data_IF_162483309315
#
_entry.id   IF_162483309315
#
_cell.length_a   1.000
_cell.length_b   1.000
_cell.length_c   1.000
_cell.angle_alpha   90.00
_cell.angle_beta   90.00
_cell.angle_gamma   90.00
#
_symmetry.space_group_name_H-M   'P 1'
#
loop_
_entity.id
_entity.type
_entity.pdbx_description
1 polymer ?
#
# COMPACT_ATOMS: atom_id res chain seq x y z
N UNK A 1 -17.93 -1.91 -3.52
CA UNK A 1 -17.18 -2.53 -4.70
C UNK A 1 -15.94 -2.35 -4.87
N UNK A 2 -14.87 -3.03 -4.67
CA UNK A 2 -13.75 -2.16 -4.53
C UNK A 2 -13.21 -1.73 -6.12
N UNK A 3 -13.87 -0.51 -6.59
CA UNK A 3 -14.38 0.08 -7.64
C UNK A 3 -12.99 1.15 -7.97
N UNK A 4 -12.52 1.27 -7.37
CA UNK A 4 -10.43 2.20 -7.47
C UNK A 4 -9.39 0.88 -7.47
N UNK A 5 -9.51 -0.17 -6.85
CA UNK A 5 -8.52 -0.66 -7.23
C UNK A 5 -8.37 -2.14 -8.56
N UNK A 6 -9.99 -2.53 -8.49
CA UNK A 6 -10.49 -2.72 -9.85
C UNK A 6 -10.00 -2.09 -11.08
N UNK A 7 -10.08 -1.38 -11.20
CA UNK A 7 -9.92 0.24 -12.12
C UNK A 7 -8.32 0.02 -12.52
N UNK A 8 -7.67 -0.63 -11.62
CA UNK A 8 -6.34 -0.36 -12.18
C UNK A 8 -6.02 -1.62 -12.95
N UNK A 9 -6.10 -2.82 -11.90
CA UNK A 9 -6.48 -3.83 -13.02
C UNK A 9 -6.98 -4.25 -14.40
N UNK A 10 -7.58 -3.24 -15.14
CA UNK A 10 -8.86 -3.71 -15.92
C UNK A 10 -7.72 -3.69 -17.61
N UNK A 11 -6.65 -3.25 -17.33
CA UNK A 11 -5.41 -3.32 -18.52
C UNK A 11 -4.45 -4.83 -18.17
N UNK A 12 -4.65 -5.56 -17.42
CA UNK A 12 -4.21 -6.33 -17.46
C UNK A 12 -4.76 -7.91 -17.57
N UNK A 13 -4.11 -8.64 -18.12
CA UNK A 13 -4.46 -10.54 -17.81
C UNK A 13 -4.62 -10.65 -16.78
N UNK A 14 -3.83 -10.20 -16.04
CA UNK A 14 -3.78 -10.66 -14.38
C UNK A 14 -5.04 -9.91 -13.47
N UNK A 15 -5.61 -10.96 -12.88
CA UNK A 15 -6.91 -10.51 -12.39
C UNK A 15 -6.52 -9.99 -10.89
N UNK A 16 -6.62 -8.55 -10.31
CA UNK A 16 -6.49 -8.05 -9.43
C UNK A 16 -6.45 -9.00 -8.11
N UNK A 17 -6.02 -9.17 -7.01
CA UNK A 17 -5.91 -9.92 -5.72
C UNK A 17 -6.01 -8.94 -4.62
N UNK A 18 -7.00 -8.84 -3.65
CA UNK A 18 -6.36 -8.81 -2.44
C UNK A 18 -6.20 -9.83 -1.02
N UNK A 19 -5.00 -9.79 -0.85
CA UNK A 19 -4.41 -10.61 0.17
C UNK A 19 -4.82 -10.42 1.33
N UNK A 20 -5.21 -10.85 2.00
CA UNK A 20 -5.36 -10.73 3.41
C UNK A 20 -5.11 -12.04 4.69
N UNK A 21 -4.25 -11.37 5.82
CA UNK A 21 -3.12 -12.75 6.23
C UNK A 21 -3.72 -11.99 7.88
N UNK A 22 -4.34 -13.24 8.86
CA UNK A 22 -4.57 -12.68 10.54
C UNK A 22 -3.62 -13.41 11.47
N UNK A 23 -3.20 -12.61 12.05
CA UNK A 23 -2.43 -13.40 13.32
C UNK A 23 -3.15 -13.26 14.64
N UNK A 24 -3.51 -14.13 15.45
CA UNK A 24 -4.36 -13.88 16.48
C UNK A 24 -3.46 -14.52 17.78
N UNK A 25 -1.96 -13.41 18.04
CA UNK A 25 -0.76 -13.47 19.19
C UNK A 25 -1.41 -13.12 20.47
N UNK A 26 -2.40 -11.81 20.70
CA UNK A 26 -2.82 -11.20 21.85
C UNK A 26 -3.82 -11.80 22.22
N UNK A 27 -4.26 -11.34 23.31
CA UNK A 27 -5.80 -11.40 24.21
C UNK A 27 -6.58 -12.09 22.65
N UNK A 28 -8.11 -12.36 23.07
CA UNK A 28 -8.93 -12.56 22.51
C UNK A 28 -9.38 -11.43 22.67
N UNK A 29 -10.41 -11.22 21.80
CA UNK A 29 -11.09 -9.53 22.12
C UNK A 29 -10.33 -8.41 21.30
N UNK A 30 -9.32 -8.47 22.07
CA UNK A 30 -8.41 -6.90 21.20
C UNK A 30 -8.00 -6.56 19.94
N UNK A 31 -8.59 -5.36 19.83
CA UNK A 31 -8.55 -4.83 17.90
C UNK A 31 -7.40 -5.24 17.93
N UNK A 32 -6.78 -5.54 16.49
CA UNK A 32 -5.22 -5.86 16.34
C UNK A 32 -4.71 -4.01 15.72
N UNK A 33 -3.06 -4.27 15.41
CA UNK A 33 -2.72 -3.36 14.74
C UNK A 33 -2.61 -3.96 13.19
N UNK A 34 -2.78 -3.35 12.48
CA UNK A 34 -3.31 -3.37 10.64
C UNK A 34 -1.78 -2.76 9.99
N UNK A 35 -1.85 -3.69 9.17
CA UNK A 35 -0.57 -3.35 8.11
C UNK A 35 -1.30 -3.29 7.06
N UNK A 36 -0.86 -1.93 5.99
CA UNK A 36 -1.45 -2.14 4.38
C UNK A 36 -0.20 -2.10 3.33
N UNK A 37 0.01 -3.21 2.46
CA UNK A 37 1.20 -2.43 2.18
C UNK A 37 0.89 -2.20 0.56
N UNK A 38 1.52 -1.57 -0.12
CA UNK A 38 1.08 -1.19 -1.53
C UNK A 38 1.85 -2.53 -2.86
N UNK A 39 1.07 -3.17 -3.61
CA UNK A 39 1.33 -4.51 -4.18
C UNK A 39 1.03 -4.74 -5.67
N UNK A 40 1.74 -3.11 -6.16
CA UNK A 40 1.81 -3.01 -7.81
C UNK A 40 2.93 -3.74 -7.92
N UNK A 41 2.52 -5.67 -8.90
CA UNK A 41 3.32 -6.25 -9.12
C UNK A 41 4.59 -5.90 -10.30
N UNK A 42 3.28 -5.19 -11.33
CA UNK A 42 4.62 -4.69 -12.15
C UNK A 42 3.70 -3.08 -12.46
N UNK A 43 4.43 -2.04 -12.34
CA UNK A 43 4.03 -0.68 -12.69
C UNK A 43 4.28 -0.07 -14.38
N UNK A 44 3.79 0.06 -15.60
CA UNK A 44 3.81 0.97 -16.68
C UNK A 44 3.48 2.24 -16.77
N UNK A 45 2.73 2.49 -15.52
CA UNK A 45 2.23 3.60 -16.06
C UNK A 45 0.87 3.60 -16.39
N UNK A 46 0.26 2.42 -16.94
CA UNK A 46 -1.02 2.66 -17.56
C UNK A 46 -0.88 3.28 -18.32
N UNK A 47 -2.57 4.01 -19.29
CA UNK A 47 -2.24 5.13 -20.34
C UNK A 47 -1.66 5.82 -20.30
N UNK A 48 -1.03 6.84 -19.12
CA UNK A 48 0.06 7.71 -18.96
C UNK A 48 1.15 6.78 -18.26
N UNK A 49 2.00 6.53 -19.77
CA UNK A 49 2.82 5.57 -20.04
C UNK A 49 4.01 6.29 -19.68
N UNK A 50 4.81 5.43 -18.70
CA UNK A 50 6.40 5.52 -18.20
C UNK A 50 7.41 5.32 -19.36
N UNK A 51 8.50 6.56 -19.63
CA UNK A 51 9.74 5.69 -20.01
C UNK A 51 10.12 4.82 -20.01
N UNK A 52 10.58 4.22 -21.30
CA UNK A 52 10.60 2.76 -21.16
C UNK A 52 12.13 2.33 -20.62
N UNK A 53 13.32 3.64 -20.37
CA UNK A 53 14.38 3.58 -19.74
C UNK A 53 14.32 3.53 -18.06
N UNK A 54 14.59 2.41 -17.34
CA UNK A 54 14.12 2.18 -16.03
C UNK A 54 12.79 1.25 -15.63
N UNK A 55 12.09 0.90 -16.82
CA UNK A 55 10.84 0.67 -16.16
C UNK A 55 10.78 -0.79 -15.81
N UNK A 56 12.04 -1.53 -15.90
CA UNK A 56 12.52 -2.84 -15.15
C UNK A 56 12.27 -2.82 -13.57
N UNK A 57 12.87 -1.38 -13.28
CA UNK A 57 12.78 -0.93 -11.77
C UNK A 57 11.05 -1.02 -11.49
N UNK A 58 10.33 -1.18 -11.78
CA UNK A 58 8.95 -1.70 -11.45
C UNK A 58 8.34 -2.82 -11.38
N UNK A 59 9.20 -3.85 -11.16
CA UNK A 59 8.75 -4.76 -10.57
C UNK A 59 9.12 -4.95 -9.31
N UNK A 60 9.53 -3.51 -8.62
CA UNK A 60 10.23 -3.50 -7.35
C UNK A 60 8.87 -2.25 -6.63
N UNK A 61 7.49 -1.79 -7.42
CA UNK A 61 7.02 -1.22 -7.02
C UNK A 61 5.68 -1.78 -5.94
N UNK A 62 6.56 -2.81 -5.35
CA UNK A 62 5.34 -4.03 -4.24
C UNK A 62 6.34 -3.59 -3.23
N UNK A 63 7.39 -3.02 -3.50
CA UNK A 63 7.88 -2.94 -1.87
C UNK A 63 7.47 -2.87 -0.80
N UNK A 64 5.75 -1.86 -0.67
CA UNK A 64 5.30 -1.76 0.68
C UNK A 64 4.81 -2.88 0.90
N UNK A 65 4.54 -3.88 0.13
CA UNK A 65 3.68 -5.12 0.37
C UNK A 65 5.24 -5.64 1.17
N UNK A 66 5.92 -6.36 0.28
CA UNK A 66 7.49 -6.92 0.41
C UNK A 66 7.60 -6.59 2.23
N UNK A 67 7.42 -5.15 2.56
CA UNK A 67 7.87 -4.44 3.96
C UNK A 67 6.97 -4.85 4.72
N UNK A 68 5.50 -4.90 5.04
CA UNK A 68 4.35 -5.26 5.52
C UNK A 68 4.36 -7.18 5.97
N UNK A 69 4.52 -7.64 4.67
CA UNK A 69 4.57 -9.03 4.64
C UNK A 69 5.67 -9.46 5.58
N UNK A 70 6.97 -9.19 5.15
CA UNK A 70 8.20 -9.15 5.85
C UNK A 70 7.86 -8.85 7.80
N UNK A 71 7.60 -7.91 8.04
CA UNK A 71 7.27 -7.37 9.28
C UNK A 71 5.69 -8.74 9.87
N UNK A 72 4.95 -9.18 9.26
CA UNK A 72 3.99 -10.05 9.51
C UNK A 72 4.93 -11.25 10.30
N UNK A 73 5.27 -12.06 9.20
CA UNK A 73 6.08 -13.16 9.09
C UNK A 73 7.05 -12.94 10.63
N UNK A 74 7.71 -11.93 10.21
CA UNK A 74 9.05 -11.82 11.91
C UNK A 74 8.11 -11.22 13.51
N UNK A 75 6.78 -10.99 12.72
CA UNK A 75 5.67 -10.68 14.28
C UNK A 75 5.38 -12.63 14.30
N UNK A 76 4.85 -13.15 13.98
CA UNK A 76 4.41 -14.60 14.02
C UNK A 76 5.59 -15.79 14.32
N UNK A 77 6.34 -15.61 13.82
CA UNK A 77 7.81 -16.26 14.16
C UNK A 77 8.46 -16.19 15.15
N UNK A 78 8.83 -15.24 16.11
CA UNK A 78 8.88 -14.30 16.80
C UNK A 78 8.16 -14.50 18.27
N UNK A 79 6.94 -14.92 17.88
CA UNK A 79 5.59 -15.40 18.30
C UNK A 79 5.22 -14.28 19.65
N UNK A 80 4.86 -12.94 19.05
CA UNK A 80 4.62 -11.53 19.69
C UNK A 80 3.45 -12.09 20.04
N UNK A 81 2.92 -11.77 21.17
CA UNK A 81 1.40 -11.00 22.00
C UNK A 81 0.95 -10.16 21.21
N UNK A 82 0.41 -10.33 20.30
CA UNK A 82 -0.43 -9.09 19.29
C UNK A 82 -1.06 -10.15 18.60
N UNK A 83 -2.47 -9.11 18.25
CA UNK A 83 -3.27 -9.63 17.04
C UNK A 83 -3.05 -8.31 15.81
N UNK A 84 -2.78 -9.03 14.53
CA UNK A 84 -2.36 -8.33 13.57
C UNK A 84 -3.17 -8.79 12.39
N UNK A 85 -2.96 -7.50 11.67
CA UNK A 85 -3.87 -8.16 10.59
C UNK A 85 -2.97 -7.39 9.11
N UNK A 86 -2.57 -8.05 8.05
CA UNK A 86 -2.15 -7.54 6.84
C UNK A 86 -2.80 -7.40 5.79
N UNK A 87 -2.98 -6.38 5.13
CA UNK A 87 -3.73 -6.12 3.71
C UNK A 87 -2.56 -5.95 2.58
N UNK A 88 -2.92 -6.66 1.54
CA UNK A 88 -2.26 -6.10 0.36
C UNK A 88 -2.49 -6.33 -1.16
N UNK A 89 -3.26 -5.19 -1.65
CA UNK A 89 -3.78 -5.08 -2.75
C UNK A 89 -2.47 -5.65 -3.78
N UNK A 90 -2.76 -6.55 -4.32
CA UNK A 90 -1.69 -7.14 -5.34
C UNK A 90 -2.66 -6.92 -7.01
N UNK A 91 -2.07 -6.42 -7.70
CA UNK A 91 -3.11 -5.23 -8.55
C UNK A 91 -1.44 -5.25 -9.88
N UNK A 92 -1.06 -5.29 -11.00
CA UNK A 92 -0.78 -4.67 -12.72
C UNK A 92 -1.25 -3.63 -12.96
N UNK A 93 -0.47 -2.82 -13.10
CA UNK A 93 -0.77 -1.54 -13.67
C UNK A 93 -0.30 -1.80 -15.31
N UNK A 94 -1.26 -1.82 -16.59
CA UNK A 94 -0.62 -2.06 -17.66
C UNK A 94 -1.65 -0.98 -18.70
N UNK A 95 -0.76 -0.62 -19.85
CA UNK A 95 -2.04 -0.18 -21.31
C UNK A 95 -2.31 -1.20 -21.86
N UNK A 96 -3.87 -1.10 -21.87
CA UNK A 96 -4.49 -2.05 -22.70
C UNK A 96 -5.71 -1.25 -23.01
N UNK A 97 -6.32 -1.64 -24.36
CA UNK A 97 -8.18 -1.36 -25.32
C UNK A 97 -8.80 -1.21 -23.28
N UNK A 98 -8.84 -1.60 -22.97
CA UNK A 98 -10.27 -1.82 -21.06
C UNK A 98 -9.44 -1.19 -20.31
N UNK A 99 -7.98 -0.96 -20.25
CA UNK A 99 -7.19 -0.18 -19.08
C UNK A 99 -8.04 1.74 -18.85
N UNK A 100 -7.96 1.94 -17.55
CA UNK A 100 -8.88 3.06 -17.12
C UNK A 100 -8.18 3.93 -17.70
N UNK A 101 -8.68 5.36 -17.42
CA UNK A 101 -7.64 6.37 -18.69
C UNK A 101 -7.80 7.64 -17.82
N UNK A 102 -7.19 9.03 -18.00
CA UNK A 102 -7.02 9.99 -17.71
C UNK A 102 -9.11 10.49 -17.88
N UNK A 103 -9.49 11.34 -16.74
CA UNK A 103 -10.80 11.75 -16.97
C UNK A 103 -11.78 10.96 -16.70
N UNK A 104 -11.46 9.60 -16.18
CA UNK A 104 -12.24 8.55 -16.15
C UNK A 104 -12.76 8.71 -14.51
N UNK A 105 -13.99 8.90 -14.08
CA UNK A 105 -14.52 8.86 -12.84
C UNK A 105 -14.41 7.23 -11.68
N UNK A 106 -13.92 6.90 -11.36
CA UNK A 106 -13.74 5.69 -10.22
C UNK A 106 -15.10 5.80 -9.12
N UNK A 107 -15.32 4.84 -8.45
CA UNK A 107 -16.55 5.02 -6.84
C UNK A 107 -15.33 4.69 -6.53
N UNK A 108 -14.60 4.76 -5.10
CA UNK A 108 -14.28 3.54 -4.52
C UNK A 108 -15.24 3.54 -3.10
N UNK A 109 -14.43 2.15 -2.88
CA UNK A 109 -14.60 1.18 -1.52
C UNK A 109 -15.60 2.43 -1.09
N UNK A 110 -15.32 3.28 -0.31
CA UNK A 110 -15.94 4.17 0.91
C UNK A 110 -17.13 5.31 0.24
N UNK A 111 -17.40 4.82 -1.22
CA UNK A 111 -18.35 5.76 -1.88
C UNK A 111 -17.62 6.66 -2.44
N UNK A 112 -16.46 7.16 -2.00
CA UNK A 112 -16.22 8.42 -2.77
C UNK A 112 -15.90 8.55 -3.98
N UNK A 113 -16.33 8.84 -5.07
CA UNK A 113 -16.06 9.45 -6.13
C UNK A 113 -14.34 9.93 -6.38
N UNK A 114 -13.33 9.44 -7.46
CA UNK A 114 -12.12 9.63 -7.94
C UNK A 114 -11.97 10.27 -9.31
N UNK A 115 -12.08 11.56 -9.61
CA UNK A 115 -11.53 11.81 -10.88
C UNK A 115 -9.94 11.27 -11.19
N UNK A 116 -9.58 10.07 -12.46
CA UNK A 116 -8.36 10.09 -12.51
C UNK A 116 -7.78 11.40 -13.15
N UNK A 117 -6.80 11.29 -13.21
CA UNK A 117 -5.92 12.66 -13.94
C UNK A 117 -4.64 12.20 -14.23
N UNK A 118 -4.22 11.06 -13.77
CA UNK A 118 -2.62 10.57 -14.45
C UNK A 118 -3.07 9.12 -13.82
N UNK A 119 -3.08 7.79 -15.27
CA UNK A 119 -3.10 6.77 -14.30
C UNK A 119 -1.78 6.06 -13.99
N UNK A 120 -0.80 6.49 -13.68
CA UNK A 120 0.69 5.93 -13.27
C UNK A 120 0.52 7.00 -11.88
N UNK A 121 -0.41 7.22 -10.86
CA UNK A 121 -0.72 7.40 -9.60
C UNK A 121 -1.89 6.26 -8.82
N UNK A 122 -1.33 5.14 -9.79
CA UNK A 122 -2.54 3.85 -9.32
C UNK A 122 -2.25 3.51 -7.99
N UNK A 123 -0.99 3.83 -6.73
CA UNK A 123 -0.62 3.26 -6.00
C UNK A 123 -1.81 3.85 -5.29
N UNK A 124 -1.90 4.76 -4.78
CA UNK A 124 -3.51 5.66 -4.46
C UNK A 124 -4.49 5.42 -4.09
N UNK A 125 -5.00 4.67 -5.34
CA UNK A 125 -6.44 4.26 -6.17
C UNK A 125 -6.35 2.97 -5.15
N UNK A 126 -5.66 2.23 -5.40
CA UNK A 126 -5.42 0.25 -4.66
C UNK A 126 -5.38 0.16 -3.49
N UNK A 127 -4.90 1.77 -2.58
CA UNK A 127 -4.67 1.60 -1.21
C UNK A 127 -6.04 2.32 -0.78
N UNK A 128 -6.80 3.59 -1.40
CA UNK A 128 -7.75 3.54 -0.76
C UNK A 128 -9.04 2.82 -0.33
N UNK A 129 -9.01 1.74 -1.23
CA UNK A 129 -9.86 0.31 -0.75
C UNK A 129 -9.55 -0.73 -0.26
N UNK A 130 -8.40 -0.33 -0.26
CA UNK A 130 -7.16 -1.31 0.61
C UNK A 130 -7.58 -0.95 2.07
N UNK A 131 -7.23 0.27 2.15
CA UNK A 131 -7.22 1.22 3.61
C UNK A 131 -8.62 1.15 3.87
N UNK A 132 -9.69 1.45 3.24
CA UNK A 132 -10.92 1.49 3.25
C UNK A 132 -11.62 -0.20 4.01
N UNK A 133 -11.12 -0.83 3.35
CA UNK A 133 -11.17 -2.50 3.63
C UNK A 133 -10.84 -2.57 5.24
N UNK A 134 -9.65 -2.63 5.28
CA UNK A 134 -9.13 -2.95 6.77
C UNK A 134 -9.86 -2.51 7.78
N UNK A 135 -9.83 -0.79 8.02
CA UNK A 135 -10.65 -0.14 8.80
C UNK A 135 -11.91 -0.29 9.21
N UNK A 136 -12.95 -0.89 8.25
CA UNK A 136 -14.13 -1.58 8.28
C UNK A 136 -14.12 -2.65 8.95
N UNK A 137 -13.25 -3.51 8.37
CA UNK A 137 -13.41 -5.30 8.81
C UNK A 137 -12.17 -5.12 9.82
N UNK A 138 -11.39 -4.67 10.51
CA UNK A 138 -10.72 -4.95 11.29
C UNK A 138 -10.85 -3.99 12.49
N UNK A 139 -11.34 -3.22 12.50
CA UNK A 139 -11.50 -2.12 13.01
C UNK A 139 -10.20 -1.79 14.25
N UNK A 140 -8.98 -1.80 13.54
CA UNK A 140 -7.45 -1.62 14.18
C UNK A 140 -7.71 -0.80 15.22
N UNK A 141 -6.87 -0.75 16.37
CA UNK A 141 -6.39 0.26 16.70
C UNK A 141 -5.44 1.24 16.61
N UNK A 142 -4.34 0.49 15.55
CA UNK A 142 -3.48 1.48 15.03
C UNK A 142 -3.58 0.40 13.59
N UNK A 143 -3.34 1.83 12.26
CA UNK A 143 -3.13 1.04 10.90
C UNK A 143 -2.21 1.77 10.42
N UNK A 144 -0.98 1.67 9.73
CA UNK A 144 -0.05 1.28 9.04
C UNK A 144 0.19 1.27 7.18
N UNK A 145 0.28 2.32 6.66
CA UNK A 145 0.58 1.87 4.90
C UNK A 145 2.22 2.00 4.76
N UNK A 146 2.28 0.93 3.78
CA UNK A 146 3.92 1.37 3.68
C UNK A 146 3.38 1.34 1.76
N UNK A 147 4.14 1.96 1.27
CA UNK A 147 3.78 2.43 -0.28
C UNK A 147 5.22 3.01 -0.79
N UNK A 148 5.68 2.67 -2.05
CA UNK A 148 6.32 2.99 -3.29
C UNK A 148 5.47 3.95 -4.01
N UNK A 149 5.71 4.92 -3.21
CA UNK A 149 4.29 5.96 -4.33
C UNK A 149 4.63 6.90 -4.74
N UNK A 150 5.85 7.76 -4.34
CA UNK A 150 5.96 8.81 -5.62
C UNK A 150 7.56 9.06 -5.61
N UNK A 151 8.34 9.45 -6.58
CA UNK A 151 9.68 10.01 -7.44
C UNK A 151 9.73 10.90 -6.39
N UNK A 152 9.01 11.94 -6.01
CA UNK A 152 9.51 12.98 -5.21
C UNK A 152 9.31 12.88 -3.33
N UNK A 153 9.39 11.44 -3.30
CA UNK A 153 10.00 11.29 -1.84
C UNK A 153 11.54 10.75 -2.11
N UNK A 154 12.17 10.30 -2.54
CA UNK A 154 13.57 9.91 -3.38
C UNK A 154 14.12 11.53 -3.57
N UNK A 155 13.69 12.34 -4.11
CA UNK A 155 14.26 13.97 -4.55
C UNK A 155 13.96 14.37 -3.25
N UNK A 156 12.84 14.10 -2.45
CA UNK A 156 13.28 15.10 -1.15
C UNK A 156 14.51 14.65 0.06
N UNK A 157 14.12 12.96 -0.24
CA UNK A 157 14.82 12.12 1.18
C UNK A 157 16.06 11.31 0.53
N UNK A 158 16.09 11.30 -0.45
CA UNK A 158 17.29 10.24 -1.09
C UNK A 158 16.85 9.08 -0.70
N UNK A 159 17.75 8.05 -0.50
CA UNK A 159 17.78 6.53 -0.55
C UNK A 159 17.66 5.87 0.40
N UNK A 160 17.92 6.72 1.66
CA UNK A 160 18.25 5.79 3.09
C UNK A 160 17.45 6.45 3.96
N UNK A 161 16.52 7.57 3.64
CA UNK A 161 15.04 7.08 4.69
C UNK A 161 13.51 7.35 4.11
N UNK A 162 13.06 6.21 4.56
CA UNK A 162 11.20 6.48 4.30
C UNK A 162 10.83 7.94 4.65
N UNK A 163 9.81 8.46 3.71
CA UNK A 163 8.77 9.66 4.31
C UNK A 163 7.78 9.25 5.30
N UNK A 164 7.92 9.42 6.19
CA UNK A 164 6.73 9.13 7.77
C UNK A 164 6.14 10.22 7.86
N UNK A 165 4.31 10.25 7.10
CA UNK A 165 3.19 10.95 7.27
C UNK A 165 1.82 10.59 8.48
N UNK A 166 1.31 11.30 9.45
CA UNK A 166 0.67 10.97 10.42
C UNK A 166 0.10 12.15 10.99
N UNK A 167 -0.92 12.23 11.54
CA UNK A 167 -1.54 12.96 12.54
C UNK A 167 -1.18 12.96 13.81
N UNK A 168 -0.79 11.85 14.25
CA UNK A 168 -0.82 11.71 15.17
C UNK A 168 0.54 11.41 15.57
N UNK A 169 0.72 12.64 16.84
CA UNK A 169 2.44 12.66 17.18
C UNK A 169 2.99 11.50 18.00
N UNK A 170 2.22 11.35 18.66
CA UNK A 170 3.04 9.77 19.96
C UNK A 170 3.20 8.94 18.67
N UNK A 171 2.74 8.24 18.41
CA UNK A 171 3.05 7.14 17.12
C UNK A 171 4.09 7.31 16.08
N UNK A 172 3.74 8.81 15.32
CA UNK A 172 5.36 9.25 14.55
C UNK A 172 6.24 8.94 15.32
N UNK A 173 6.45 9.68 16.78
CA UNK A 173 7.40 9.44 17.56
C UNK A 173 7.85 8.24 17.88
N UNK A 174 7.17 7.09 18.19
CA UNK A 174 7.56 6.07 18.31
C UNK A 174 7.88 4.75 17.01
N UNK A 175 7.60 5.03 15.83
CA UNK A 175 8.16 4.71 14.47
C UNK A 175 9.14 5.25 14.46
N UNK A 176 9.45 6.86 14.65
CA UNK A 176 10.90 7.32 14.33
C UNK A 176 12.13 6.56 15.08
N UNK A 177 11.48 6.67 16.43
CA UNK A 177 12.50 5.92 17.13
C UNK A 177 12.16 4.12 16.93
N UNK A 178 11.62 3.75 17.01
CA UNK A 178 12.11 1.56 16.05
C UNK A 178 12.76 1.95 15.07
N UNK A 179 12.92 3.34 13.79
CA UNK A 179 13.57 3.48 12.75
C UNK A 179 14.99 3.37 13.27
N UNK A 180 15.19 4.51 14.31
CA UNK A 180 16.43 4.64 14.20
C UNK A 180 17.06 3.37 15.00
N UNK A 181 16.30 2.79 16.07
CA UNK A 181 17.03 1.35 16.17
C UNK A 181 17.32 0.10 15.94
N UNK A 182 16.38 0.43 14.42
CA UNK A 182 16.73 -1.28 13.75
C UNK A 182 17.39 -0.61 12.68
N UNK A 183 17.88 0.96 12.32
CA UNK A 183 18.90 1.55 11.22
C UNK A 183 17.56 1.61 9.84
N UNK A 184 16.47 1.67 9.70
CA UNK A 184 15.03 1.50 8.70
C UNK A 184 15.02 2.69 9.21
N UNK A 185 15.52 3.89 8.64
CA UNK A 185 15.39 5.26 9.41
C UNK A 185 13.89 6.13 8.41
N UNK A 186 13.40 6.84 8.88
CA UNK A 186 12.34 7.75 8.29
C UNK A 186 12.46 9.14 8.81
N UNK A 187 11.86 9.99 7.85
CA UNK A 187 11.52 11.38 8.28
C UNK A 187 10.45 11.67 7.63
N UNK A 188 10.09 12.73 9.35
CA UNK A 188 8.52 13.26 9.42
C UNK A 188 8.17 14.66 8.86
#
# INVERSE_FOLDING_TARGET
SFGSLLAVGRGSANKPKLVVLEYKGGTEGDKPYAFVGKGITFDTGGISLKPGAGMEEMKYDMGGAAGVLGAFVATVKMGLPVNLACVVPAVENMPDGDAYRPSDVLTSLSGLTIEVLNTDAEGRLILCDALTYTAQTFQPKVLIDAATLTGACVVALGKHASGLMSKHDDLAAELLAAGEASLDRAWR
#
